data_IF_658859851005
#
_entry.id   IF_658859851005
#
_cell.length_a   1.000
_cell.length_b   1.000
_cell.length_c   1.000
_cell.angle_alpha   90.00
_cell.angle_beta   90.00
_cell.angle_gamma   90.00
#
_symmetry.space_group_name_H-M   'P 1'
#
loop_
_entity.id
_entity.type
_entity.pdbx_description
1 polymer ?
#
# COMPACT_ATOMS: atom_id res chain seq x y z
N UNK A 1 16.15 15.22 -19.56
CA UNK A 1 15.85 16.27 -20.67
C UNK A 1 15.40 17.79 -19.80
N UNK A 2 14.47 17.80 -19.03
CA UNK A 2 13.51 18.86 -18.50
C UNK A 2 13.74 19.04 -17.22
N UNK A 3 13.71 17.99 -16.54
CA UNK A 3 13.90 17.79 -14.62
C UNK A 3 15.18 16.69 -14.55
N UNK A 4 16.24 16.59 -14.76
CA UNK A 4 17.00 15.59 -14.83
C UNK A 4 17.28 14.46 -14.02
N UNK A 5 15.57 13.28 -14.28
CA UNK A 5 15.79 12.18 -13.93
C UNK A 5 16.52 11.71 -14.48
N UNK A 6 16.95 10.24 -13.74
CA UNK A 6 18.03 9.44 -14.44
C UNK A 6 17.95 8.18 -14.17
N UNK A 7 17.45 8.13 -13.01
CA UNK A 7 17.15 6.72 -12.71
C UNK A 7 15.85 5.69 -13.18
N UNK A 8 16.00 4.30 -13.77
CA UNK A 8 14.70 3.54 -13.87
C UNK A 8 14.33 2.59 -12.53
N UNK A 9 15.09 2.81 -11.44
CA UNK A 9 15.00 2.47 -10.05
C UNK A 9 13.57 2.93 -9.08
N UNK A 10 12.76 2.01 -8.92
CA UNK A 10 11.71 3.21 -8.01
C UNK A 10 12.03 3.56 -6.70
N UNK A 11 11.81 4.99 -6.95
CA UNK A 11 12.00 5.70 -5.62
C UNK A 11 10.78 5.91 -4.64
N UNK A 12 10.67 6.25 -3.30
CA UNK A 12 9.64 7.12 -2.40
C UNK A 12 9.97 8.07 -1.77
N UNK A 13 9.04 8.67 -1.12
CA UNK A 13 9.86 9.90 0.05
C UNK A 13 9.60 9.23 1.27
N UNK A 14 10.51 10.05 2.24
CA UNK A 14 10.25 9.43 3.84
C UNK A 14 8.64 9.91 4.45
N UNK A 15 8.03 10.39 3.83
CA UNK A 15 6.97 10.24 4.50
C UNK A 15 5.85 9.17 4.85
N UNK A 16 5.00 9.69 5.83
CA UNK A 16 4.28 8.48 6.04
C UNK A 16 2.77 8.25 4.97
N UNK A 17 2.67 9.10 4.61
CA UNK A 17 1.61 9.16 3.09
C UNK A 17 2.34 9.61 1.93
N UNK A 18 3.28 8.30 1.97
CA UNK A 18 4.75 8.17 1.15
C UNK A 18 3.91 8.79 -0.28
N UNK A 19 4.85 9.18 -1.14
CA UNK A 19 4.66 9.20 -2.60
C UNK A 19 5.53 8.13 -3.16
N UNK A 20 5.26 7.44 -4.20
CA UNK A 20 6.69 6.53 -4.89
C UNK A 20 6.52 7.03 -6.35
N UNK A 21 7.34 6.91 -7.10
CA UNK A 21 8.27 7.75 -8.37
C UNK A 21 8.56 6.43 -9.24
N UNK A 22 8.13 5.97 -10.00
CA UNK A 22 9.36 5.34 -11.08
C UNK A 22 9.24 5.55 -12.70
N UNK A 23 10.45 5.79 -13.24
CA UNK A 23 10.02 5.91 -14.87
C UNK A 23 9.83 4.23 -15.30
N UNK A 24 9.17 4.22 -16.61
CA UNK A 24 8.60 3.47 -16.89
C UNK A 24 9.70 3.15 -18.41
N UNK A 25 10.04 2.07 -18.51
CA UNK A 25 10.83 1.24 -19.73
C UNK A 25 10.16 1.94 -21.33
N UNK A 26 8.92 2.34 -21.20
CA UNK A 26 8.47 3.28 -22.57
C UNK A 26 8.63 4.66 -22.12
N UNK A 27 9.13 5.71 -21.09
CA UNK A 27 9.24 6.69 -20.73
C UNK A 27 8.30 7.63 -20.06
N UNK A 28 7.43 6.39 -19.89
CA UNK A 28 6.17 7.19 -18.81
C UNK A 28 6.69 7.36 -17.24
N UNK A 29 6.08 8.54 -17.09
CA UNK A 29 6.14 8.46 -15.43
C UNK A 29 5.00 8.31 -14.16
N UNK A 30 5.68 6.93 -13.67
CA UNK A 30 4.60 6.42 -12.81
C UNK A 30 4.56 7.41 -11.40
N UNK A 31 3.08 7.77 -10.97
CA UNK A 31 3.70 8.37 -9.60
C UNK A 31 2.09 7.77 -8.80
N UNK A 32 2.38 7.52 -7.84
CA UNK A 32 1.54 6.70 -6.57
C UNK A 32 1.89 7.45 -5.53
N UNK A 33 0.36 7.20 -4.89
CA UNK A 33 0.19 7.80 -3.40
C UNK A 33 -0.97 7.10 -2.24
N UNK A 34 -1.45 7.60 -1.24
CA UNK A 34 -2.34 7.21 -0.63
C UNK A 34 -3.36 7.96 0.20
N UNK A 35 -4.44 8.01 0.06
CA UNK A 35 -5.41 9.35 0.44
C UNK A 35 -6.86 8.44 0.82
N UNK A 36 -7.38 7.91 -0.41
CA UNK A 36 -8.88 7.41 -0.41
C UNK A 36 -9.13 6.85 0.65
N UNK A 37 -10.53 6.30 1.52
CA UNK A 37 -11.06 5.41 2.46
C UNK A 37 -12.29 5.44 2.22
N UNK A 38 -12.79 5.54 1.00
CA UNK A 38 -14.07 5.41 0.75
C UNK A 38 -14.37 4.38 -0.91
N UNK A 39 -13.55 4.31 -1.35
CA UNK A 39 -13.74 3.79 -2.87
C UNK A 39 -14.75 4.39 -3.94
N UNK A 40 -15.44 5.55 -3.43
CA UNK A 40 -16.70 6.08 -3.85
C UNK A 40 -16.29 6.79 -5.20
N UNK A 41 -16.83 6.69 -6.14
CA UNK A 41 -15.92 7.64 -7.31
C UNK A 41 -15.90 9.06 -7.09
N UNK A 42 -16.47 10.04 -6.71
CA UNK A 42 -15.99 11.54 -6.66
C UNK A 42 -14.26 11.21 -5.57
N UNK A 43 -14.20 10.46 -4.78
CA UNK A 43 -13.23 10.06 -3.66
C UNK A 43 -12.06 10.26 -5.02
N UNK A 44 -11.98 9.63 -6.42
CA UNK A 44 -11.24 9.30 -7.01
C UNK A 44 -10.57 10.15 -7.84
N UNK A 45 -11.60 11.11 -8.14
CA UNK A 45 -11.23 12.39 -9.05
C UNK A 45 -10.36 13.37 -8.10
N UNK A 46 -10.74 13.52 -6.64
CA UNK A 46 -10.13 14.09 -5.86
C UNK A 46 -8.57 13.93 -5.68
N UNK A 47 -8.66 12.38 -5.71
CA UNK A 47 -7.69 11.93 -5.40
C UNK A 47 -6.29 12.08 -6.65
N UNK A 48 -7.23 11.65 -8.13
CA UNK A 48 -6.20 12.36 -9.33
C UNK A 48 -5.93 13.61 -8.94
N UNK A 49 -6.79 14.63 -8.96
CA UNK A 49 -6.29 15.76 -8.89
C UNK A 49 -5.36 16.02 -7.31
N UNK A 50 -5.20 15.63 -6.20
CA UNK A 50 -4.20 15.88 -5.50
C UNK A 50 -3.01 15.22 -6.34
N UNK A 51 -2.93 13.60 -6.75
CA UNK A 51 -1.74 13.67 -7.55
C UNK A 51 -1.22 14.51 -8.50
N UNK A 52 -2.50 14.98 -9.41
CA UNK A 52 -1.21 15.69 -10.61
C UNK A 52 -0.78 17.45 -9.38
N UNK A 53 -1.08 17.57 -8.94
CA UNK A 53 -0.85 18.81 -8.04
C UNK A 53 0.64 18.66 -7.52
N UNK A 54 0.46 17.45 -6.76
CA UNK A 54 1.76 17.08 -6.37
C UNK A 54 3.01 16.72 -7.09
N UNK A 55 2.58 15.96 -8.59
CA UNK A 55 3.57 16.04 -9.35
C UNK A 55 3.73 17.39 -10.21
N UNK A 56 3.22 18.22 -10.09
CA UNK A 56 3.61 19.89 -10.39
C UNK A 56 4.45 20.47 -9.41
N UNK A 57 4.38 20.09 -7.95
CA UNK A 57 4.85 20.85 -6.81
C UNK A 57 6.59 19.86 -6.33
N UNK A 58 6.78 18.94 -6.67
CA UNK A 58 7.83 18.07 -7.01
C UNK A 58 8.89 18.06 -8.07
N UNK A 59 7.61 18.02 -9.31
CA UNK A 59 8.50 18.24 -10.70
C UNK A 59 7.79 19.56 -11.27
N UNK A 60 7.79 20.69 -11.09
CA UNK A 60 7.73 21.81 -11.64
C UNK A 60 7.72 21.74 -13.32
N UNK A 61 8.73 21.37 -14.01
CA UNK A 61 8.71 21.64 -15.25
C UNK A 61 7.90 20.04 -16.06
N UNK A 62 7.16 19.20 -15.50
CA UNK A 62 5.87 18.36 -15.70
C UNK A 62 4.18 18.99 -15.18
N UNK A 63 4.60 19.80 -14.81
CA UNK A 63 3.12 20.15 -13.69
C UNK A 63 2.24 20.39 -14.99
N UNK A 64 2.72 20.17 -16.79
CA UNK A 64 1.36 20.35 -17.41
C UNK A 64 1.52 18.96 -18.36
N UNK A 65 2.38 18.13 -17.83
CA UNK A 65 2.03 16.47 -18.31
C UNK A 65 0.70 16.30 -18.55
N UNK A 66 1.03 15.01 -19.80
CA UNK A 66 -0.53 14.93 -19.69
C UNK A 66 -0.39 13.53 -18.98
N UNK A 67 -1.93 13.30 -18.28
CA UNK A 67 -1.96 12.10 -18.02
C UNK A 67 -2.67 10.84 -18.62
N UNK A 68 -2.20 10.00 -19.53
CA UNK A 68 -2.44 9.04 -19.67
C UNK A 68 -3.20 8.15 -19.37
N UNK A 69 -2.90 7.64 -18.08
CA UNK A 69 -3.73 6.62 -17.28
C UNK A 69 -3.89 6.96 -15.74
N UNK A 70 -4.92 6.49 -15.01
CA UNK A 70 -5.28 6.95 -13.57
C UNK A 70 -6.14 5.65 -13.32
N UNK A 71 -5.87 4.71 -12.46
CA UNK A 71 -6.43 3.91 -11.55
C UNK A 71 -6.33 3.86 -10.05
N UNK A 72 -6.79 3.35 -9.46
CA UNK A 72 -7.26 3.24 -7.78
C UNK A 72 -7.57 2.06 -7.39
N UNK A 73 -7.42 1.31 -6.01
CA UNK A 73 -7.79 -0.01 -6.02
C UNK A 73 -8.04 0.41 -3.99
N UNK A 74 -9.01 -0.98 -3.67
CA UNK A 74 -8.66 -0.69 -1.94
C UNK A 74 -7.44 -1.69 -1.44
N UNK A 75 -6.50 -1.07 -0.37
CA UNK A 75 -5.93 -2.00 0.54
C UNK A 75 -6.30 -2.54 1.44
N UNK A 76 -6.27 -4.16 1.46
CA UNK A 76 -6.08 -4.54 2.57
C UNK A 76 -5.51 -4.30 3.76
N UNK A 77 -5.71 -3.97 4.98
CA UNK A 77 -5.19 -3.44 5.94
C UNK A 77 -5.21 -4.04 7.31
N UNK A 78 -4.39 -4.93 8.34
CA UNK A 78 -5.05 -4.86 9.70
C UNK A 78 -4.51 -4.15 10.60
N UNK A 79 -5.02 -4.54 12.06
CA UNK A 79 -4.80 -3.45 12.80
C UNK A 79 -3.18 -3.23 13.29
N UNK A 80 -2.53 -4.47 13.57
CA UNK A 80 -1.50 -4.49 14.00
C UNK A 80 -0.24 -4.31 13.30
N UNK A 81 -0.20 -3.60 11.98
CA UNK A 81 0.18 -3.20 10.63
C UNK A 81 1.17 -4.20 10.32
N UNK A 82 1.23 -5.31 10.48
CA UNK A 82 1.46 -6.00 9.87
C UNK A 82 0.71 -7.28 8.58
N UNK A 83 1.14 -8.13 7.49
CA UNK A 83 0.46 -9.09 7.12
C UNK A 83 0.23 -10.23 8.00
N UNK A 84 -0.92 -10.83 7.60
CA UNK A 84 -1.18 -11.67 8.26
C UNK A 84 -1.18 -13.63 7.34
N UNK A 85 -0.91 -14.67 7.88
CA UNK A 85 -0.54 -15.57 7.23
C UNK A 85 -0.77 -16.81 8.22
N UNK A 86 -1.42 -17.53 7.82
CA UNK A 86 -1.66 -18.87 7.99
C UNK A 86 -3.23 -19.67 7.67
N UNK A 87 -3.33 -20.76 8.91
CA UNK A 87 -4.87 -21.43 8.84
C UNK A 87 -5.87 -20.41 9.13
N UNK A 88 -6.85 -20.70 8.70
CA UNK A 88 -8.21 -19.97 9.11
C UNK A 88 -8.51 -21.00 10.14
N UNK A 89 -8.70 -20.35 11.74
CA UNK A 89 -9.01 -21.31 12.48
C UNK A 89 -10.59 -22.16 12.78
N UNK A 90 -11.22 -21.59 11.88
CA UNK A 90 -12.50 -22.69 11.94
C UNK A 90 -12.68 -23.72 10.78
N UNK A 91 -11.42 -23.29 10.06
CA UNK A 91 -11.55 -24.20 8.90
C UNK A 91 -9.83 -24.38 8.50
N UNK A 92 -9.01 -25.06 9.17
CA UNK A 92 -7.50 -25.95 9.21
C UNK A 92 -7.40 -26.04 7.82
N UNK A 93 -8.33 -26.71 6.89
CA UNK A 93 -7.68 -26.76 5.21
C UNK A 93 -7.70 -25.70 4.31
N UNK A 94 -8.57 -24.31 5.25
CA UNK A 94 -7.54 -23.25 4.25
C UNK A 94 -6.49 -22.57 4.51
N UNK A 95 -5.53 -22.29 3.83
CA UNK A 95 -4.48 -21.42 4.53
C UNK A 95 -5.01 -20.03 3.68
N UNK A 96 -4.40 -18.76 4.60
CA UNK A 96 -4.88 -17.53 3.79
C UNK A 96 -3.51 -16.89 4.21
N UNK A 97 -3.33 -15.78 3.02
CA UNK A 97 -2.16 -14.77 3.36
C UNK A 97 -2.98 -13.36 2.65
N UNK A 98 -2.70 -12.32 3.76
CA UNK A 98 -3.73 -11.06 3.58
C UNK A 98 -2.95 -9.79 4.51
N UNK A 99 -3.63 -8.93 3.60
CA UNK A 99 -3.21 -7.24 4.46
C UNK A 99 -1.47 -7.03 4.63
N UNK A 100 -1.19 -7.23 3.16
CA UNK A 100 0.10 -6.96 2.93
C UNK A 100 0.43 -5.40 3.46
N UNK A 101 -0.87 -4.44 3.33
CA UNK A 101 -0.13 -2.89 3.56
C UNK A 101 -0.15 -2.11 2.74
N UNK A 102 -0.45 -2.69 1.37
CA UNK A 102 0.16 -2.06 0.08
C UNK A 102 1.06 -2.58 -0.78
N UNK A 103 2.20 -3.39 0.15
CA UNK A 103 3.21 -3.55 -0.46
C UNK A 103 2.95 -5.90 -0.85
N UNK A 104 1.62 -5.87 -1.73
CA UNK A 104 1.18 -7.35 -2.19
C UNK A 104 2.08 -7.79 -3.34
N UNK A 105 2.31 -6.81 -4.07
CA UNK A 105 2.95 -7.48 -5.11
C UNK A 105 4.55 -7.63 -4.74
N UNK A 106 5.00 -7.31 -4.29
CA UNK A 106 6.01 -8.08 -2.98
C UNK A 106 6.20 -9.45 -2.38
N UNK A 107 5.27 -9.06 -1.76
CA UNK A 107 5.26 -9.40 -0.21
C UNK A 107 4.41 -10.88 -0.41
N UNK A 108 3.73 -11.20 -1.58
CA UNK A 108 2.84 -11.99 -1.89
C UNK A 108 3.25 -12.98 -2.67
N UNK A 109 4.62 -12.97 -3.09
CA UNK A 109 5.81 -13.92 -4.06
C UNK A 109 5.83 -14.78 -2.64
N UNK A 110 6.75 -14.45 -1.68
CA UNK A 110 7.15 -15.22 -0.21
C UNK A 110 6.44 -16.02 0.07
N UNK A 111 5.39 -14.91 0.87
CA UNK A 111 3.95 -16.00 1.54
C UNK A 111 3.44 -16.59 0.49
N UNK A 112 3.23 -16.85 -0.78
CA UNK A 112 3.05 -17.65 -1.39
C UNK A 112 3.92 -19.26 -1.70
N UNK A 113 4.86 -18.99 -1.70
CA UNK A 113 6.27 -19.78 -1.85
C UNK A 113 6.00 -20.59 -0.32
N UNK A 114 6.40 -19.74 1.02
CA UNK A 114 6.05 -20.44 2.32
C UNK A 114 4.61 -21.05 2.42
N UNK A 115 3.80 -20.67 2.48
CA UNK A 115 2.40 -21.81 2.07
C UNK A 115 2.61 -22.47 1.67
N UNK A 116 2.93 -22.49 -0.03
CA UNK A 116 2.82 -24.03 -0.39
C UNK A 116 4.00 -24.90 -0.20
N UNK A 117 5.29 -24.24 0.38
CA UNK A 117 5.85 -25.27 0.64
C UNK A 117 5.43 -25.83 2.45
N UNK A 118 4.61 -25.64 2.87
CA UNK A 118 4.03 -25.83 4.08
C UNK A 118 3.09 -26.99 3.81
N UNK A 119 1.94 -26.37 2.64
CA UNK A 119 1.12 -27.28 2.47
C UNK A 119 2.14 -28.97 1.68
N UNK A 120 3.18 -28.54 1.20
CA UNK A 120 3.93 -30.02 0.69
C UNK A 120 4.54 -30.37 1.79
N UNK A 121 4.33 -30.58 3.15
CA UNK A 121 4.74 -30.87 4.56
C UNK A 121 6.46 -30.52 4.48
N UNK A 122 7.15 -29.31 3.36
CA UNK A 122 8.39 -29.04 3.44
C UNK A 122 8.84 -28.00 4.55
N UNK A 123 7.95 -27.02 5.00
CA UNK A 123 7.89 -26.51 6.29
C UNK A 123 6.70 -26.44 7.28
N UNK A 124 6.78 -25.77 8.39
CA UNK A 124 5.78 -25.73 9.19
C UNK A 124 4.97 -24.46 9.79
N UNK A 125 3.92 -24.29 10.28
CA UNK A 125 3.31 -23.17 10.41
C UNK A 125 4.64 -21.86 11.56
N UNK A 126 5.42 -22.72 12.24
CA UNK A 126 6.16 -22.13 13.39
C UNK A 126 7.72 -21.35 12.67
N UNK A 127 7.65 -21.55 10.97
CA UNK A 127 7.86 -20.84 10.20
C UNK A 127 7.64 -19.56 9.66
N UNK A 128 6.54 -19.67 9.80
CA UNK A 128 5.91 -17.72 9.46
C UNK A 128 6.51 -16.87 10.30
N UNK A 129 6.97 -15.86 10.55
CA UNK A 129 7.19 -15.05 11.37
C UNK A 129 6.32 -14.68 12.16
N UNK A 130 7.04 -14.60 13.53
CA UNK A 130 5.45 -14.24 14.39
C UNK A 130 5.02 -13.12 14.31
N UNK A 131 5.21 -11.90 13.88
CA UNK A 131 4.24 -11.03 13.68
C UNK A 131 3.40 -11.15 12.73
N UNK A 132 3.40 -11.96 11.96
CA UNK A 132 2.61 -12.50 10.84
C UNK A 132 1.60 -13.83 11.14
N UNK A 133 1.88 -14.58 11.88
CA UNK A 133 1.32 -15.61 12.33
C UNK A 133 0.15 -15.34 12.72
N UNK A 134 -0.86 -16.51 11.89
CA UNK A 134 -2.29 -16.23 12.40
C UNK A 134 -3.10 -14.75 11.59
N UNK A 135 -4.20 -14.92 12.20
CA UNK A 135 -5.57 -14.08 11.70
C UNK A 135 -5.24 -12.96 12.44
N UNK A 136 -5.57 -12.05 11.39
CA UNK A 136 -5.22 -10.92 11.89
C UNK A 136 -6.17 -10.10 12.84
N UNK A 137 -5.95 -9.04 13.71
CA UNK A 137 -6.10 -8.66 14.67
C UNK A 137 -7.38 -7.70 14.83
N UNK A 138 -8.63 -7.90 15.93
CA UNK A 138 -9.68 -7.36 15.44
C UNK A 138 -9.75 -5.81 15.81
N UNK A 139 -10.37 -5.10 15.53
CA UNK A 139 -10.49 -3.98 15.82
C UNK A 139 -11.60 -3.72 17.58
N UNK A 140 -10.95 -3.06 18.22
CA UNK A 140 -11.76 -3.40 19.45
C UNK A 140 -12.80 -2.78 19.55
N UNK A 141 -13.63 -1.98 18.52
CA UNK A 141 -14.91 -1.38 18.06
C UNK A 141 -15.14 -1.27 16.79
N UNK A 142 -15.25 -2.52 16.05
CA UNK A 142 -15.95 -3.02 14.05
C UNK A 142 -16.18 -1.80 13.48
N UNK A 143 -17.52 -1.89 14.33
CA UNK A 143 -18.03 -0.15 13.93
C UNK A 143 -17.50 1.29 13.50
N UNK A 144 -16.43 1.51 13.97
CA UNK A 144 -15.64 2.67 14.15
C UNK A 144 -14.21 2.35 13.19
N UNK A 145 -14.17 1.34 12.41
CA UNK A 145 -13.27 0.86 11.41
C UNK A 145 -12.91 2.50 10.52
N UNK A 146 -13.93 3.21 10.13
CA UNK A 146 -13.87 4.36 9.43
C UNK A 146 -13.44 5.38 10.46
N UNK A 147 -13.45 5.38 11.42
CA UNK A 147 -13.00 6.90 12.39
C UNK A 147 -11.79 6.90 12.87
N UNK A 148 -11.53 5.13 12.91
CA UNK A 148 -9.91 5.07 13.17
C UNK A 148 -8.78 5.19 11.90
N UNK A 149 -9.46 4.92 10.67
CA UNK A 149 -8.60 5.35 9.73
C UNK A 149 -9.24 7.05 9.80
N UNK A 150 -9.37 7.75 9.41
CA UNK A 150 -9.64 8.61 9.25
C UNK A 150 -8.67 9.63 10.19
N UNK A 151 -8.82 9.36 11.40
CA UNK A 151 -7.64 9.45 12.64
C UNK A 151 -6.18 9.46 12.61
N UNK A 152 -6.16 7.90 12.07
CA UNK A 152 -4.52 7.55 11.68
C UNK A 152 -4.32 8.66 10.27
N UNK A 153 -5.10 8.36 9.67
CA UNK A 153 -4.54 9.58 7.87
C UNK A 153 -4.56 10.90 8.27
N UNK A 154 -5.21 11.28 9.47
CA UNK A 154 -5.04 12.85 10.07
C UNK A 154 -3.80 12.93 11.09
N UNK A 155 -3.47 11.73 11.86
CA UNK A 155 -2.13 12.14 12.26
C UNK A 155 -0.76 11.91 11.50
N UNK A 156 -0.73 11.32 10.70
CA UNK A 156 -0.14 11.36 9.83
C UNK A 156 -0.08 12.14 8.79
N UNK A 157 -1.04 12.51 8.36
CA UNK A 157 -1.25 14.14 7.31
C UNK A 157 -0.46 15.38 8.40
N UNK A 158 -0.38 15.24 9.89
CA UNK A 158 -0.01 15.97 10.75
C UNK A 158 1.69 15.77 10.64
N UNK A 159 2.28 15.04 10.96
CA UNK A 159 3.42 14.31 11.32
C UNK A 159 4.02 14.50 9.66
N UNK A 160 3.51 14.47 8.74
CA UNK A 160 3.77 15.02 7.31
C UNK A 160 3.92 16.24 7.06
N UNK A 161 3.35 16.91 7.78
CA UNK A 161 3.37 18.65 7.98
C UNK A 161 4.51 19.32 8.55
N UNK A 162 4.43 18.81 10.05
CA UNK A 162 5.23 18.99 10.76
C UNK A 162 7.02 18.20 10.64
N UNK A 163 7.26 17.64 9.68
CA UNK A 163 8.41 16.69 9.07
C UNK A 163 9.08 17.64 8.15
N UNK A 164 8.06 19.18 7.13
CA UNK A 164 8.58 20.00 6.41
C UNK A 164 9.34 20.62 7.16
#
# INVERSE_FOLDING_TARGET
AAQNWLTETPIYNTRNLLFYYRMLPDNRFLLGGRVDITGAPQAGERMKALLKRRLGEVFPAWKTAEITHFWRGLVCMARNMTPAMGRLPDDPSVLFALAYHGDGVAASHGAGQLLADILAGKKIETDIPQPMRGPPQNLPIPGLKRWYLRASLGYYAFQDFMSK
#
